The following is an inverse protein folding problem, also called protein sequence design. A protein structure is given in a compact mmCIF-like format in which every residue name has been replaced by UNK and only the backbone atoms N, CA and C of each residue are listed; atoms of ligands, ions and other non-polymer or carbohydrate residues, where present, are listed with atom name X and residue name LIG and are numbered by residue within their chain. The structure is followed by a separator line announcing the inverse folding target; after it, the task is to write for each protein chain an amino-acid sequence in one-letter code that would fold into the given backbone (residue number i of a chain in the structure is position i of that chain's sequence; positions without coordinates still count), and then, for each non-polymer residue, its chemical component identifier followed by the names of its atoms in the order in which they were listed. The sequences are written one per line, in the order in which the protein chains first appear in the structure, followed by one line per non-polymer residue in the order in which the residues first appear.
data_IF_531200213428
#
_entry.id   IF_531200213428
#
_cell.length_a   1.000
_cell.length_b   1.000
_cell.length_c   1.000
_cell.angle_alpha   90.00
_cell.angle_beta   90.00
_cell.angle_gamma   90.00
#
_symmetry.space_group_name_H-M   'P 1'
#
loop_
_entity.id
_entity.type
_entity.pdbx_description
1 polymer ?
#
# COMPACT_ATOMS: atom_id res chain seq x y z
N UNK A 1 -51.67 -16.06 -55.55
CA UNK A 1 -50.68 -16.33 -54.82
C UNK A 1 -50.16 -15.20 -53.67
N UNK A 2 -50.30 -14.85 -52.60
CA UNK A 2 -49.60 -14.29 -51.87
C UNK A 2 -48.40 -14.93 -50.96
N UNK A 3 -46.90 -14.18 -51.12
CA UNK A 3 -46.02 -14.89 -50.72
C UNK A 3 -45.60 -14.18 -49.01
N UNK A 4 -46.19 -15.18 -47.93
CA UNK A 4 -46.01 -14.38 -46.73
C UNK A 4 -43.93 -14.39 -46.74
N UNK A 5 -44.28 -12.96 -46.01
CA UNK A 5 -42.55 -12.59 -46.20
C UNK A 5 -42.84 -12.57 -44.28
N UNK A 6 -41.82 -14.13 -43.87
CA UNK A 6 -41.59 -13.94 -42.32
C UNK A 6 -40.80 -12.92 -41.96
N UNK A 7 -41.47 -12.47 -40.25
CA UNK A 7 -40.75 -11.23 -39.85
C UNK A 7 -39.46 -11.80 -39.27
N UNK A 8 -38.51 -11.33 -39.00
CA UNK A 8 -37.29 -11.40 -38.32
C UNK A 8 -37.57 -10.84 -37.45
N UNK A 9 -38.02 -11.18 -35.81
CA UNK A 9 -37.95 -10.76 -34.65
C UNK A 9 -35.98 -10.36 -34.34
N UNK A 10 -36.03 -8.97 -33.75
CA UNK A 10 -35.06 -8.64 -33.07
C UNK A 10 -34.68 -9.43 -31.78
N UNK A 11 -33.59 -10.07 -32.36
CA UNK A 11 -32.89 -10.67 -31.07
C UNK A 11 -32.13 -9.58 -30.03
N UNK A 12 -32.59 -9.37 -29.07
CA UNK A 12 -32.27 -8.17 -28.08
C UNK A 12 -31.21 -9.05 -27.27
N UNK A 13 -29.68 -9.03 -27.35
CA UNK A 13 -28.80 -9.71 -26.57
C UNK A 13 -28.38 -8.62 -25.17
N UNK A 14 -29.32 -9.08 -24.17
CA UNK A 14 -29.01 -8.19 -22.82
C UNK A 14 -27.70 -8.52 -22.72
N UNK A 15 -26.79 -7.58 -22.13
CA UNK A 15 -25.69 -8.16 -22.46
C UNK A 15 -25.70 -7.63 -20.27
N UNK A 16 -25.50 -9.03 -19.29
CA UNK A 16 -25.13 -8.63 -17.94
C UNK A 16 -23.82 -7.93 -18.24
N UNK A 17 -24.01 -7.08 -17.65
CA UNK A 17 -22.66 -6.44 -17.23
C UNK A 17 -22.31 -7.27 -15.88
N UNK A 18 -21.83 -8.26 -15.83
CA UNK A 18 -21.32 -8.30 -14.39
C UNK A 18 -19.94 -7.42 -13.74
N UNK A 19 -20.50 -6.15 -12.88
CA UNK A 19 -19.79 -5.80 -11.97
C UNK A 19 -18.80 -6.72 -11.52
N UNK A 20 -17.79 -7.00 -11.97
CA UNK A 20 -16.57 -7.73 -10.63
C UNK A 20 -16.48 -6.92 -9.61
N UNK A 21 -17.07 -6.37 -8.48
CA UNK A 21 -16.19 -5.96 -7.39
C UNK A 21 -15.09 -6.03 -6.90
N UNK A 22 -14.28 -5.54 -7.23
CA UNK A 22 -12.42 -5.79 -7.27
C UNK A 22 -12.47 -5.42 -5.57
N UNK A 23 -12.57 -6.64 -4.54
CA UNK A 23 -12.37 -6.57 -3.12
C UNK A 23 -10.84 -6.33 -3.47
N UNK A 24 -10.55 -5.52 -2.32
CA UNK A 24 -8.61 -5.16 -1.94
C UNK A 24 -8.88 -6.89 -1.26
N UNK A 25 -7.31 -6.91 -2.01
CA UNK A 25 -6.54 -8.35 -1.59
C UNK A 25 -5.48 -8.05 -0.51
N UNK A 26 -5.15 -8.38 0.65
CA UNK A 26 -4.22 -8.50 1.57
C UNK A 26 -3.67 -9.77 1.38
N UNK A 27 -2.34 -9.92 0.95
CA UNK A 27 -1.70 -11.06 1.17
C UNK A 27 -0.08 -10.54 1.94
N UNK A 28 -0.52 -11.80 2.84
CA UNK A 28 0.43 -11.26 4.09
C UNK A 28 1.56 -12.82 3.76
N UNK A 29 2.86 -12.25 4.18
CA UNK A 29 4.10 -13.06 3.88
C UNK A 29 4.90 -12.93 4.67
N UNK A 30 5.77 -13.78 4.92
CA UNK A 30 7.00 -13.90 5.67
C UNK A 30 8.68 -13.23 4.95
N UNK A 31 8.88 -12.16 5.70
CA UNK A 31 10.13 -11.94 5.19
C UNK A 31 11.12 -11.27 6.30
N UNK A 32 12.37 -11.99 6.53
CA UNK A 32 13.10 -11.59 7.28
C UNK A 32 13.59 -10.38 7.64
N UNK A 33 13.48 -9.83 8.70
CA UNK A 33 13.81 -8.57 9.05
C UNK A 33 12.05 -7.83 9.35
N UNK A 34 11.33 -8.23 8.56
CA UNK A 34 10.07 -7.40 8.76
C UNK A 34 8.88 -8.37 9.39
N UNK A 35 8.13 -7.90 10.56
CA UNK A 35 6.64 -8.19 10.96
C UNK A 35 6.24 -8.41 10.63
N UNK A 36 4.85 -9.02 10.59
CA UNK A 36 3.61 -9.08 10.48
C UNK A 36 3.78 -8.43 8.88
N UNK A 37 4.34 -8.53 7.41
CA UNK A 37 4.06 -8.03 6.44
C UNK A 37 2.73 -8.49 5.82
N UNK A 38 2.55 -7.10 5.22
CA UNK A 38 1.31 -7.41 4.56
C UNK A 38 1.21 -6.75 3.22
N UNK A 39 0.86 -7.35 2.00
CA UNK A 39 1.12 -6.28 0.59
C UNK A 39 -0.45 -5.87 0.52
N UNK A 40 -1.18 -4.58 0.52
CA UNK A 40 -2.05 -4.23 0.15
C UNK A 40 -2.68 -3.89 -0.94
N UNK A 41 -2.93 -4.53 -2.32
CA UNK A 41 -2.96 -4.13 -3.85
C UNK A 41 -1.53 -3.72 -3.83
N UNK A 42 -1.39 -2.76 -5.04
CA UNK A 42 -0.08 -2.48 -5.78
C UNK A 42 0.45 -0.88 -5.12
N UNK A 43 -0.20 -0.52 -4.25
CA UNK A 43 0.00 0.89 -3.53
C UNK A 43 0.54 1.31 -2.07
N UNK A 44 0.42 -0.02 -1.33
CA UNK A 44 0.63 0.05 -0.15
C UNK A 44 1.06 -0.97 0.20
N UNK A 45 2.06 -1.18 1.35
CA UNK A 45 1.89 -2.37 2.39
C UNK A 45 2.23 -2.20 3.80
N UNK A 46 1.98 -2.91 4.39
CA UNK A 46 1.45 -2.58 6.07
C UNK A 46 2.61 -3.26 6.85
N UNK A 47 3.27 -3.35 7.84
CA UNK A 47 4.24 -3.94 8.58
C UNK A 47 4.07 -3.58 9.91
N UNK A 48 4.93 -4.28 10.80
CA UNK A 48 5.02 -4.05 12.11
C UNK A 48 6.27 -3.34 12.34
N UNK A 49 7.59 -4.27 13.70
CA UNK A 49 8.94 -3.50 13.27
C UNK A 49 9.60 -4.17 12.14
N UNK A 50 10.37 -3.47 11.76
CA UNK A 50 11.28 -3.57 10.81
C UNK A 50 13.32 -3.54 11.45
N UNK A 51 13.84 -4.13 10.64
CA UNK A 51 14.93 -4.02 11.23
C UNK A 51 15.70 -2.72 9.73
N UNK A 52 17.10 -2.09 10.09
CA UNK A 52 17.27 -1.23 9.03
C UNK A 52 18.27 -2.33 8.33
N UNK A 53 18.54 -3.16 8.25
CA UNK A 53 19.11 -4.25 7.59
C UNK A 53 17.74 -4.58 6.31
N UNK A 54 16.64 -4.75 6.46
CA UNK A 54 15.17 -5.14 6.11
C UNK A 54 15.33 -3.96 5.22
N UNK A 55 15.59 -2.97 5.22
CA UNK A 55 15.34 -1.47 4.20
C UNK A 55 15.65 -2.10 2.86
N UNK A 56 16.77 -2.72 2.49
CA UNK A 56 17.67 -3.00 1.06
C UNK A 56 16.49 -4.10 0.61
N UNK A 57 15.94 -4.55 1.25
CA UNK A 57 15.00 -5.82 0.98
C UNK A 57 13.86 -5.53 0.31
N UNK A 58 13.24 -4.09 1.43
CA UNK A 58 11.76 -3.22 1.16
C UNK A 58 12.19 -2.83 -0.43
N UNK A 59 13.15 -1.57 -0.86
CA UNK A 59 13.77 -1.48 -2.00
C UNK A 59 13.54 -2.34 -3.07
N UNK A 60 14.10 -3.59 -2.69
CA UNK A 60 14.56 -4.45 -3.88
C UNK A 60 12.68 -4.99 -4.10
N UNK A 61 11.72 -5.21 -3.59
CA UNK A 61 10.56 -5.69 -3.56
C UNK A 61 9.85 -4.68 -4.29
N UNK A 62 10.35 -3.73 -4.76
CA UNK A 62 9.92 -2.48 -5.40
C UNK A 62 9.28 -1.60 -4.80
N UNK A 63 8.89 -1.10 -3.64
CA UNK A 63 8.59 0.13 -2.84
C UNK A 63 9.19 1.44 -3.30
N UNK A 64 8.53 2.27 -3.23
CA UNK A 64 9.29 3.88 -3.89
C UNK A 64 9.86 4.84 -2.83
N UNK A 65 8.89 4.28 -1.29
CA UNK A 65 9.45 4.66 -0.07
C UNK A 65 8.67 3.97 0.94
N UNK A 66 9.48 4.46 2.34
CA UNK A 66 8.68 3.97 3.66
C UNK A 66 8.67 4.86 4.55
N UNK A 67 7.36 4.46 5.11
CA UNK A 67 6.99 5.52 5.95
C UNK A 67 6.56 5.00 7.46
N UNK A 68 7.60 5.45 8.75
CA UNK A 68 7.48 5.10 9.93
C UNK A 68 6.28 6.19 10.86
N UNK A 69 5.45 4.98 10.88
CA UNK A 69 4.11 5.53 12.05
C UNK A 69 4.91 5.20 13.35
N UNK A 70 5.47 4.87 13.72
CA UNK A 70 6.15 4.37 15.48
C UNK A 70 6.94 5.77 15.74
N UNK A 71 6.12 5.33 17.07
CA UNK A 71 7.26 6.81 17.80
C UNK A 71 8.43 6.25 18.38
N UNK A 72 9.38 6.94 18.68
CA UNK A 72 10.71 6.90 18.42
C UNK A 72 11.18 6.35 20.05
N UNK A 73 10.29 6.31 20.83
CA UNK A 73 10.26 5.19 22.26
C UNK A 73 9.65 4.43 22.17
N UNK A 74 9.03 3.89 20.98
CA UNK A 74 8.73 1.82 20.64
C UNK A 74 9.52 1.01 20.31
N UNK A 75 10.30 -0.45 20.69
CA UNK A 75 10.72 -1.18 20.71
C UNK A 75 10.98 -1.60 19.24
N UNK A 76 12.10 -1.38 18.39
CA UNK A 76 12.24 -1.51 16.98
C UNK A 76 12.15 -0.39 16.17
N UNK A 77 11.73 0.39 17.22
CA UNK A 77 11.67 2.01 16.23
C UNK A 77 13.01 2.94 15.23
N UNK A 78 14.08 2.33 15.84
CA UNK A 78 15.48 2.95 15.86
C UNK A 78 15.35 3.65 14.93
N UNK A 79 14.90 5.08 14.65
CA UNK A 79 14.86 5.74 13.72
C UNK A 79 16.00 6.19 13.39
N UNK A 80 17.25 6.43 13.42
CA UNK A 80 18.28 6.56 13.16
C UNK A 80 18.95 5.68 12.51
N UNK A 81 19.04 4.35 12.96
CA UNK A 81 19.20 3.18 12.14
C UNK A 81 18.56 3.16 10.69
N UNK A 82 17.20 3.25 10.80
CA UNK A 82 16.46 3.15 9.15
C UNK A 82 16.87 4.42 9.23
N UNK A 83 16.77 5.65 9.22
CA UNK A 83 16.97 6.68 8.14
C UNK A 83 18.82 6.31 7.46
N UNK A 84 19.32 6.19 8.44
CA UNK A 84 20.84 5.59 7.85
C UNK A 84 20.86 4.51 6.82
N UNK A 85 20.05 3.68 7.02
CA UNK A 85 19.84 2.70 6.01
C UNK A 85 19.60 2.77 5.09
N UNK A 86 18.13 3.90 5.11
CA UNK A 86 17.29 4.64 3.46
C UNK A 86 18.39 5.10 3.24
N UNK A 87 18.98 5.74 3.65
CA UNK A 87 20.08 6.83 3.01
C UNK A 87 20.70 5.91 2.20
N UNK A 88 21.57 4.81 2.55
CA UNK A 88 22.53 4.22 2.07
C UNK A 88 22.18 3.69 0.62
N UNK A 89 20.52 3.16 0.96
CA UNK A 89 19.79 1.95 0.08
C UNK A 89 19.34 3.03 -1.17
N UNK A 90 19.47 4.49 -1.08
CA UNK A 90 18.41 5.57 -1.93
C UNK A 90 17.45 5.28 -1.79
N UNK A 91 16.15 5.05 -0.77
CA UNK A 91 14.83 5.03 -0.93
C UNK A 91 14.47 5.72 -0.07
N UNK A 92 13.56 6.89 -0.44
CA UNK A 92 13.11 7.94 0.62
C UNK A 92 12.40 7.39 1.74
N UNK A 93 12.34 7.76 3.30
CA UNK A 93 12.46 7.80 4.31
C UNK A 93 11.45 9.00 4.93
N UNK A 94 10.32 8.60 5.25
CA UNK A 94 9.15 9.44 6.64
C UNK A 94 9.16 9.06 7.29
N UNK A 95 9.02 9.91 8.75
CA UNK A 95 9.02 9.14 10.17
C UNK A 95 8.13 10.32 10.68
N UNK A 96 6.65 9.94 10.50
CA UNK A 96 5.70 10.89 10.82
C UNK A 96 5.01 9.62 12.25
N UNK A 97 5.62 10.02 13.75
CA UNK A 97 5.16 9.79 14.57
C UNK A 97 3.33 9.70 14.91
N UNK A 98 2.81 8.71 15.18
CA UNK A 98 1.26 8.24 15.81
C UNK A 98 1.62 7.76 16.35
N UNK A 99 0.69 8.48 17.82
CA UNK A 99 -0.04 7.74 18.88
C UNK A 99 -1.23 7.64 18.51
N UNK A 100 -1.94 6.07 19.10
CA UNK A 100 -3.39 5.42 19.15
C UNK A 100 -3.91 6.11 20.04
N UNK A 101 -3.07 6.06 21.53
CA UNK A 101 -3.52 6.34 22.88
C UNK A 101 -3.57 8.36 22.58
N UNK A 102 -2.94 9.21 22.12
CA UNK A 102 -3.25 10.36 22.35
C UNK A 102 -3.17 11.12 20.39
N UNK A 103 -3.92 10.36 19.65
CA UNK A 103 -4.59 11.18 18.30
C UNK A 103 -3.69 12.48 17.98
N UNK A 104 -3.02 12.74 16.90
CA UNK A 104 -2.91 13.88 16.60
C UNK A 104 -3.35 14.37 15.08
N UNK A 105 -4.35 15.07 14.99
CA UNK A 105 -4.61 15.51 13.74
C UNK A 105 -3.72 15.82 12.67
N UNK A 106 -2.72 16.49 13.18
CA UNK A 106 -1.83 17.11 12.13
C UNK A 106 -0.67 16.21 11.84
N UNK A 107 -0.55 15.00 12.72
CA UNK A 107 -0.21 13.88 11.98
C UNK A 107 -0.80 12.91 10.84
N UNK A 108 -2.24 13.15 10.73
CA UNK A 108 -3.03 12.56 10.20
C UNK A 108 -3.31 13.07 8.84
N UNK A 109 -3.14 14.89 8.73
CA UNK A 109 -2.66 15.44 7.44
C UNK A 109 -1.12 15.57 6.92
N UNK A 110 -0.38 15.54 8.10
CA UNK A 110 1.13 14.34 7.20
C UNK A 110 0.77 13.72 6.32
N UNK A 111 1.02 12.39 6.98
CA UNK A 111 0.34 11.71 6.63
C UNK A 111 0.07 11.42 5.13
N UNK A 112 -1.38 11.63 5.47
CA UNK A 112 -2.03 11.71 3.62
C UNK A 112 -1.41 12.57 2.52
N UNK A 113 -0.99 14.12 3.00
CA UNK A 113 -0.09 14.48 2.43
C UNK A 113 0.95 14.04 2.00
N UNK A 114 1.72 13.39 2.23
CA UNK A 114 3.01 12.47 2.27
C UNK A 114 2.72 10.84 1.23
N UNK A 115 1.46 10.39 1.63
CA UNK A 115 1.09 8.89 0.82
C UNK A 115 0.68 9.72 -0.21
N UNK A 116 -0.10 10.65 -0.76
CA UNK A 116 -0.60 10.84 -2.15
C UNK A 116 0.41 12.17 -2.94
N UNK A 117 1.43 12.06 -2.25
CA UNK A 117 2.58 12.86 -2.81
C UNK A 117 3.13 12.07 -4.51
N UNK A 118 3.41 12.62 -5.26
CA UNK A 118 4.11 11.95 -6.59
C UNK A 118 5.46 11.27 -6.19
N UNK A 119 5.34 9.92 -6.79
CA UNK A 119 6.35 9.14 -6.51
C UNK A 119 6.85 8.55 -5.12
N UNK A 120 5.97 8.74 -4.20
CA UNK A 120 5.67 8.39 -2.37
C UNK A 120 5.42 6.60 -2.99
N UNK A 121 4.52 6.51 -3.78
CA UNK A 121 3.72 5.11 -4.11
C UNK A 121 4.28 4.47 -4.74
N UNK A 122 4.31 3.03 -4.78
CA UNK A 122 4.28 2.35 -3.36
C UNK A 122 4.74 2.33 -2.44
N UNK A 123 4.21 2.55 -1.12
CA UNK A 123 4.54 3.17 -0.35
C UNK A 123 4.16 1.57 0.82
N UNK A 124 5.96 1.61 1.86
CA UNK A 124 5.78 0.85 2.73
C UNK A 124 5.91 1.43 4.05
N UNK A 125 4.59 0.87 4.64
CA UNK A 125 4.24 1.86 5.90
C UNK A 125 4.49 0.71 7.19
N UNK A 126 4.67 1.35 8.48
CA UNK A 126 5.19 0.34 9.18
C UNK A 126 5.33 1.38 10.92
#
# INVERSE_FOLDING_TARGET
MPLSVAGLAPFTVAGCLLAIAASAQVVRQEVPGIRNFAKVESTVACAGAITPGAIEEIKKMGFASIINLRLASEQGADIEGHTAAAKAAGIPYYHIPFSTATPDPAAVDTFLKTITAPGVQPAFIH
#
